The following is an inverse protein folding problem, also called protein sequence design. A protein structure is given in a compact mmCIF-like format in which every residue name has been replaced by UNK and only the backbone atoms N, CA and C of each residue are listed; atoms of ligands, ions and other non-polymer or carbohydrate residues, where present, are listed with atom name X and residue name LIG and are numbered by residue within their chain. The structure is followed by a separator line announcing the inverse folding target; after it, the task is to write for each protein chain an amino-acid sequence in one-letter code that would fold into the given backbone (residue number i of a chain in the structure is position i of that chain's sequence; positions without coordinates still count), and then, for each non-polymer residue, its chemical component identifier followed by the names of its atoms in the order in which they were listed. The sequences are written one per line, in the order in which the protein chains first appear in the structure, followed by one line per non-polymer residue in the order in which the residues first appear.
data_IF_397477202226
#
_entry.id   IF_397477202226
#
_cell.length_a   1.000
_cell.length_b   1.000
_cell.length_c   1.000
_cell.angle_alpha   90.00
_cell.angle_beta   90.00
_cell.angle_gamma   90.00
#
_symmetry.space_group_name_H-M   'P 1'
#
loop_
_entity.id
_entity.type
_entity.pdbx_description
1 polymer ?
#
# COMPACT_ATOMS: atom_id res chain seq x y z
N UNK A 1 -22.62 4.43 -4.05
CA UNK A 1 -21.49 4.88 -4.94
C UNK A 1 -20.25 4.05 -4.29
N UNK A 2 -19.22 3.23 -5.17
CA UNK A 2 -18.91 2.43 -4.73
C UNK A 2 -17.39 3.10 -5.39
N UNK A 3 -15.82 3.14 -4.90
CA UNK A 3 -14.59 3.13 -5.76
C UNK A 3 -13.94 2.04 -5.99
N UNK A 4 -13.52 2.00 -6.98
CA UNK A 4 -12.27 0.82 -7.03
C UNK A 4 -11.34 1.03 -6.65
N UNK A 5 -10.67 0.08 -6.23
CA UNK A 5 -9.36 -0.30 -5.60
C UNK A 5 -8.66 -0.95 -6.56
N UNK A 6 -7.37 -0.55 -6.15
CA UNK A 6 -6.25 -1.38 -7.06
C UNK A 6 -4.92 -1.46 -5.94
N UNK A 7 -3.75 -2.41 -6.80
CA UNK A 7 -2.84 -2.31 -6.41
C UNK A 7 -1.74 -2.28 -7.34
N UNK A 8 -0.97 -0.82 -6.92
CA UNK A 8 -0.52 -0.11 -8.00
C UNK A 8 1.17 -0.88 -7.52
N UNK A 9 1.70 -1.11 -8.73
CA UNK A 9 2.88 -1.66 -9.02
C UNK A 9 4.52 -0.32 -9.29
N UNK A 10 4.98 0.02 -8.68
CA UNK A 10 6.16 1.11 -9.40
C UNK A 10 7.62 0.69 -8.95
N UNK A 11 8.08 0.65 -10.03
CA UNK A 11 9.78 0.66 -10.30
C UNK A 11 10.46 1.13 -8.52
N UNK A 12 11.51 0.01 -7.82
CA UNK A 12 11.86 0.13 -7.09
C UNK A 12 13.24 -0.70 -6.95
N UNK A 13 14.29 -0.39 -5.83
CA UNK A 13 15.05 -1.49 -5.58
C UNK A 13 15.30 -1.91 -4.22
N UNK A 14 15.89 -2.89 -4.00
CA UNK A 14 16.34 -4.09 -4.94
C UNK A 14 15.25 -4.47 -5.43
N UNK A 15 13.94 -3.84 -4.71
CA UNK A 15 12.35 -4.99 -5.36
C UNK A 15 11.27 -3.78 -5.63
N UNK A 16 10.72 -3.56 -6.50
CA UNK A 16 9.42 -3.08 -6.71
C UNK A 16 8.50 -2.77 -5.84
N UNK A 17 7.77 -1.46 -5.83
CA UNK A 17 7.42 -0.99 -5.02
C UNK A 17 5.73 -1.38 -5.11
N UNK A 18 5.02 -1.41 -3.72
CA UNK A 18 3.83 -2.00 -4.18
C UNK A 18 2.59 -0.32 -3.29
N UNK A 19 1.80 -0.89 -3.29
CA UNK A 19 1.16 0.71 -3.08
C UNK A 19 -0.48 0.05 -2.85
N UNK A 20 -1.72 0.03 -2.13
CA UNK A 20 -3.82 0.42 -2.50
C UNK A 20 -3.40 1.97 -3.04
N UNK A 21 -4.57 1.91 -4.34
CA UNK A 21 -4.99 2.96 -4.74
C UNK A 21 -6.46 2.22 -4.44
N UNK A 22 -7.00 3.45 -4.13
CA UNK A 22 -8.34 3.74 -3.95
C UNK A 22 -8.88 5.14 -5.33
N UNK A 23 -9.76 4.57 -6.08
CA UNK A 23 -9.92 6.05 -7.30
C UNK A 23 -11.27 6.69 -6.88
N UNK A 24 -10.82 7.74 -5.65
CA UNK A 24 -12.01 8.86 -5.52
C UNK A 24 -12.81 9.36 -6.08
N UNK A 25 -11.60 9.58 -7.37
CA UNK A 25 -12.12 10.59 -7.90
C UNK A 25 -11.96 12.25 -7.40
N UNK A 26 -11.59 12.38 -6.32
CA UNK A 26 -11.65 13.74 -5.41
C UNK A 26 -11.13 15.08 -5.87
N UNK A 27 -10.18 14.73 -7.03
CA UNK A 27 -9.71 15.74 -7.43
C UNK A 27 -9.56 15.54 -9.34
N UNK A 28 -10.16 15.02 -9.79
CA UNK A 28 -10.96 14.77 -11.06
C UNK A 28 -10.89 12.84 -11.36
N UNK A 29 -10.94 12.89 -12.71
CA UNK A 29 -11.52 11.40 -13.30
C UNK A 29 -9.91 10.83 -13.45
N UNK A 30 -9.93 9.37 -12.69
CA UNK A 30 -9.08 8.73 -12.53
C UNK A 30 -8.07 9.58 -11.80
N UNK A 31 -8.65 9.98 -10.40
CA UNK A 31 -7.85 10.55 -9.01
C UNK A 31 -8.02 9.58 -7.80
N UNK A 32 -7.53 9.54 -7.20
CA UNK A 32 -7.66 9.11 -5.70
C UNK A 32 -6.61 9.08 -4.51
N UNK A 33 -6.98 8.40 -3.90
CA UNK A 33 -5.51 8.43 -2.68
C UNK A 33 -5.17 6.67 -2.51
N UNK A 34 -3.86 7.37 -2.30
CA UNK A 34 -2.62 5.86 -1.94
C UNK A 34 -2.29 5.49 -0.86
N UNK A 35 -2.61 4.89 -0.41
CA UNK A 35 -1.63 3.97 0.69
C UNK A 35 -0.74 3.20 0.42
N UNK A 36 0.23 3.84 1.48
CA UNK A 36 1.63 2.74 1.09
C UNK A 36 2.53 2.73 2.43
N UNK A 37 3.81 1.85 2.29
CA UNK A 37 4.69 2.18 3.30
C UNK A 37 6.36 2.78 2.81
N UNK A 38 7.04 3.59 3.32
CA UNK A 38 7.87 4.14 2.60
C UNK A 38 8.96 3.90 3.36
N UNK A 39 10.60 3.79 2.61
CA UNK A 39 11.40 3.37 3.68
C UNK A 39 12.22 1.95 3.05
N UNK A 40 12.93 1.46 3.85
CA UNK A 40 13.74 0.41 3.27
C UNK A 40 14.08 -0.34 5.07
N UNK A 41 14.57 -1.75 4.86
CA UNK A 41 14.66 -2.35 6.01
C UNK A 41 16.22 -2.04 6.78
N UNK A 42 17.28 -0.97 6.44
CA UNK A 42 17.89 -0.82 6.86
C UNK A 42 17.24 0.79 7.93
N UNK A 43 16.74 1.08 7.46
CA UNK A 43 16.38 2.47 8.42
C UNK A 43 14.83 2.40 8.86
N UNK A 44 14.25 1.19 8.37
CA UNK A 44 12.51 0.65 8.98
C UNK A 44 11.56 2.04 7.81
N UNK A 45 10.53 1.39 7.62
CA UNK A 45 9.61 2.03 7.13
C UNK A 45 8.39 2.59 7.92
N UNK A 46 7.92 3.67 7.10
CA UNK A 46 6.55 4.63 7.54
C UNK A 46 5.61 4.77 6.76
N UNK A 47 3.91 4.41 7.33
CA UNK A 47 2.96 4.01 6.67
C UNK A 47 2.71 5.76 6.15
N UNK A 48 2.23 5.81 4.84
CA UNK A 48 1.92 7.17 4.11
C UNK A 48 0.34 6.89 3.34
N UNK A 49 -0.55 7.85 3.49
CA UNK A 49 -1.27 7.71 2.57
C UNK A 49 -1.24 9.41 2.40
N UNK A 50 -1.51 9.21 1.06
CA UNK A 50 -1.42 10.52 0.54
C UNK A 50 -2.73 10.94 -0.93
N UNK A 51 -3.27 11.67 -0.93
CA UNK A 51 -4.12 12.39 -2.42
C UNK A 51 -2.46 11.97 -3.81
N UNK A 52 -3.44 11.31 -4.75
CA UNK A 52 -2.41 10.52 -6.14
C UNK A 52 -3.00 10.78 -7.31
N UNK A 53 -2.46 11.51 -8.34
CA UNK A 53 -3.10 11.58 -9.85
C UNK A 53 -3.26 10.08 -10.18
N UNK A 54 -3.38 10.05 -11.56
CA UNK A 54 -3.41 8.84 -12.27
C UNK A 54 -1.61 8.26 -12.00
N UNK A 55 -1.86 6.79 -11.43
CA UNK A 55 -0.92 6.27 -10.92
C UNK A 55 -0.01 5.78 -12.61
N UNK A 56 -0.84 5.74 -13.56
CA UNK A 56 0.13 5.59 -14.75
C UNK A 56 0.79 6.44 -15.45
N UNK A 57 0.59 7.76 -14.75
CA UNK A 57 1.73 9.01 -15.52
C UNK A 57 2.44 9.23 -15.22
N UNK A 58 3.43 8.24 -14.03
CA UNK A 58 4.42 8.14 -13.18
C UNK A 58 5.13 7.42 -14.12
N UNK A 59 6.62 7.94 -14.13
CA UNK A 59 7.24 7.42 -14.85
C UNK A 59 8.08 6.32 -13.93
N UNK A 60 7.62 6.22 -12.88
CA UNK A 60 8.47 4.67 -11.96
C UNK A 60 7.22 3.61 -12.10
N UNK A 61 5.92 3.76 -13.13
CA UNK A 61 4.35 3.06 -13.23
C UNK A 61 5.21 1.68 -13.67
N UNK A 62 4.47 0.60 -13.41
CA UNK A 62 4.85 -0.66 -13.95
C UNK A 62 3.36 -1.33 -14.14
N UNK A 63 2.89 -1.43 -12.95
CA UNK A 63 1.55 -1.75 -13.20
C UNK A 63 0.19 -1.30 -12.37
N UNK A 64 -1.28 -1.09 -13.13
CA UNK A 64 -2.44 -1.50 -12.22
C UNK A 64 -2.94 -2.64 -12.33
N UNK A 65 -3.38 -3.21 -10.62
CA UNK A 65 -4.39 -4.06 -11.07
C UNK A 65 -5.39 -3.89 -10.24
N UNK A 66 -6.79 -3.98 -10.37
CA UNK A 66 -7.81 -4.42 -9.90
C UNK A 66 -7.70 -5.42 -8.89
N UNK A 67 -7.81 -4.93 -7.42
CA UNK A 67 -7.86 -6.31 -6.16
C UNK A 67 -9.59 -6.19 -5.84
N UNK A 68 -10.45 -5.18 -6.46
CA UNK A 68 -12.47 -4.95 -5.49
C UNK A 68 -12.62 -3.56 -5.42
N UNK A 69 -13.50 -3.44 -4.92
CA UNK A 69 -14.83 -2.33 -4.79
C UNK A 69 -14.54 -2.04 -3.30
N UNK A 70 -14.66 -0.60 -2.94
CA UNK A 70 -15.04 -0.15 -1.50
C UNK A 70 -16.38 0.71 -1.82
N UNK A 71 -17.44 0.74 -0.99
CA UNK A 71 -18.70 1.55 -0.71
C UNK A 71 -18.21 3.01 0.04
N UNK A 72 -18.90 3.86 -0.51
CA UNK A 72 -18.45 4.99 -0.08
C UNK A 72 -18.64 4.87 2.13
N UNK A 73 -19.83 4.36 2.70
CA UNK A 73 -19.63 4.27 3.63
C UNK A 73 -18.73 3.21 4.37
N UNK A 74 -17.59 2.44 3.94
CA UNK A 74 -16.60 1.94 4.21
C UNK A 74 -15.42 2.06 4.05
N UNK A 75 -15.21 3.86 2.91
CA UNK A 75 -13.85 4.16 2.74
C UNK A 75 -13.29 4.76 3.75
N UNK A 76 -13.99 5.36 4.92
CA UNK A 76 -13.23 5.75 5.81
C UNK A 76 -12.43 5.21 6.98
N UNK A 77 -13.09 3.54 6.44
CA UNK A 77 -12.21 2.42 7.34
C UNK A 77 -11.03 1.58 6.56
N UNK A 78 -10.76 2.24 5.18
CA UNK A 78 -9.75 1.62 4.60
C UNK A 78 -8.39 1.91 5.18
N UNK A 79 -8.30 3.86 6.05
CA UNK A 79 -7.23 4.41 6.66
C UNK A 79 -7.08 3.26 7.56
N UNK A 80 -8.34 3.52 8.75
CA UNK A 80 -8.05 2.88 10.06
C UNK A 80 -7.02 1.56 10.14
N UNK A 81 -7.79 0.67 8.85
CA UNK A 81 -7.47 -0.95 9.06
C UNK A 81 -6.04 -0.30 8.44
N UNK A 82 -5.33 0.25 7.35
CA UNK A 82 -3.96 0.40 6.74
C UNK A 82 -3.19 1.06 7.89
N UNK A 83 -3.58 1.55 8.74
CA UNK A 83 -2.66 2.25 9.81
C UNK A 83 -2.62 1.50 11.39
N UNK A 84 -3.68 0.29 11.00
CA UNK A 84 -3.23 -0.70 12.35
C UNK A 84 -2.18 -1.82 12.02
N UNK A 85 -1.84 -2.03 10.42
CA UNK A 85 -0.92 -2.86 10.02
C UNK A 85 0.77 -2.44 10.24
N UNK A 86 1.11 -2.37 11.23
CA UNK A 86 2.41 -1.89 11.63
C UNK A 86 3.58 -1.91 10.56
N UNK A 87 4.00 -0.82 10.08
CA UNK A 87 5.28 -0.74 8.97
C UNK A 87 6.02 -1.58 9.40
N UNK A 88 7.30 -2.02 8.60
CA UNK A 88 8.04 -2.36 8.72
C UNK A 88 9.20 -2.04 9.60
N UNK A 89 9.00 -2.72 10.32
CA UNK A 89 10.46 -1.67 11.39
C UNK A 89 12.43 -1.74 10.45
N UNK A 90 12.99 -1.21 11.03
CA UNK A 90 14.54 -2.07 10.66
C UNK A 90 15.10 -3.27 11.12
N UNK A 91 15.10 -3.82 10.11
CA UNK A 91 15.45 -5.30 10.12
C UNK A 91 16.86 -5.73 9.87
N UNK A 92 17.66 -4.80 9.58
CA UNK A 92 19.34 -5.12 9.08
C UNK A 92 20.01 -3.77 9.86
N UNK A 93 21.27 -3.86 10.55
CA UNK A 93 22.51 -2.97 10.54
C UNK A 93 23.49 -3.06 10.46
N UNK A 94 23.60 -3.03 9.00
CA UNK A 94 24.87 -3.10 7.92
C UNK A 94 24.34 -4.48 7.73
N UNK A 95 25.40 -5.47 7.50
CA UNK A 95 24.98 -6.77 6.80
C UNK A 95 24.42 -7.61 8.09
N UNK A 96 24.54 -7.14 9.38
CA UNK A 96 23.38 -7.85 10.67
C UNK A 96 22.00 -7.69 10.53
N UNK A 97 21.15 -9.31 10.19
CA UNK A 97 19.96 -9.40 10.39
C UNK A 97 19.65 -8.71 12.06
N UNK A 98 18.96 -8.09 11.94
CA UNK A 98 18.25 -8.17 13.96
C UNK A 98 17.24 -8.36 14.38
N UNK A 99 16.60 -9.36 13.25
CA UNK A 99 15.63 -10.31 13.75
C UNK A 99 16.19 -11.79 12.91
N UNK A 100 16.47 -12.37 13.75
CA UNK A 100 17.27 -13.62 12.53
C UNK A 100 15.80 -14.36 12.18
N UNK A 101 15.11 -14.80 13.61
CA UNK A 101 13.72 -15.62 13.31
C UNK A 101 12.67 -15.10 13.11
N UNK A 102 12.59 -13.93 12.53
CA UNK A 102 11.56 -13.52 11.80
C UNK A 102 11.95 -12.68 10.40
N UNK A 103 10.43 -12.98 9.59
CA UNK A 103 10.77 -13.23 7.49
C UNK A 103 11.11 -11.62 7.61
N UNK A 104 11.56 -11.49 6.71
CA UNK A 104 11.67 -9.84 6.24
C UNK A 104 10.57 -9.83 5.42
N UNK A 105 10.50 -8.39 5.82
CA UNK A 105 8.81 -7.87 5.68
C UNK A 105 9.24 -6.22 4.63
N UNK A 106 8.74 -6.37 3.95
CA UNK A 106 8.97 -5.06 2.94
C UNK A 106 7.22 -4.41 2.29
N UNK A 107 7.37 -3.29 1.90
CA UNK A 107 6.23 -2.64 1.19
C UNK A 107 5.34 -3.72 0.84
N UNK A 108 5.86 -4.73 0.06
CA UNK A 108 5.49 -5.85 -0.27
C UNK A 108 4.26 -6.71 0.29
N UNK A 109 4.93 -7.15 1.25
CA UNK A 109 4.86 -8.22 2.29
C UNK A 109 3.41 -7.18 3.47
N UNK A 110 3.64 -5.81 3.64
CA UNK A 110 2.55 -4.85 4.45
C UNK A 110 1.70 -4.36 3.36
N UNK A 111 1.88 -4.94 2.22
CA UNK A 111 0.42 -4.56 0.77
C UNK A 111 -0.47 -5.56 0.82
N UNK A 112 0.07 -6.55 1.07
CA UNK A 112 -0.43 -8.16 0.63
C UNK A 112 -1.67 -8.13 2.56
N UNK A 113 -0.67 -7.78 3.62
CA UNK A 113 -1.09 -8.23 5.14
C UNK A 113 -2.58 -6.74 4.65
N UNK A 114 -2.32 -6.05 3.83
CA UNK A 114 -3.47 -4.88 4.26
C UNK A 114 -4.76 -5.25 3.34
N UNK A 115 -4.42 -5.45 1.61
CA UNK A 115 -4.89 -5.88 1.28
C UNK A 115 -5.92 -7.15 1.89
N UNK A 116 -5.56 -8.15 2.97
CA UNK A 116 -5.94 -9.62 3.15
C UNK A 116 -6.95 -8.90 4.44
N UNK A 117 -6.42 -7.85 5.28
CA UNK A 117 -7.23 -7.43 6.27
C UNK A 117 -8.17 -6.50 5.51
N UNK A 118 -8.81 -6.02 4.65
CA UNK A 118 -9.37 -5.64 3.81
C UNK A 118 -10.63 -6.22 3.54
N UNK A 119 -10.25 -7.73 2.67
CA UNK A 119 -11.10 -8.93 2.91
C UNK A 119 -11.70 -8.96 3.84
N UNK A 120 -10.68 -9.64 4.82
CA UNK A 120 -11.25 -9.99 6.13
C UNK A 120 -12.53 -9.25 6.74
N UNK A 121 -12.00 -8.44 6.70
CA UNK A 121 -12.96 -6.79 7.29
C UNK A 121 -14.54 -6.39 6.39
N UNK A 122 -14.42 -7.16 4.98
CA UNK A 122 -15.14 -7.62 4.50
C UNK A 122 -15.85 -5.88 3.68
N UNK A 123 -14.28 -5.48 3.35
CA UNK A 123 -14.48 -4.20 3.05
C UNK A 123 -14.14 -3.86 1.38
N UNK A 124 -13.59 -4.47 1.11
CA UNK A 124 -12.92 -5.12 -0.29
C UNK A 124 -14.03 -6.20 -1.14
N UNK A 125 -14.61 -5.86 -2.08
CA UNK A 125 -15.66 -6.76 -2.51
C UNK A 125 -15.27 -7.44 -4.30
#
# INVERSE_FOLDING_TARGET
MSSSVYRIVSAGLPRDHHAIFVETSENGEETGRLFQVTGNIQSGMTFEQRPEGKPETSSSFISKQGIGTVTHANYCRIQNICENIPPPKKQFEGAKKLYPGEPIRRCQEWTAEAVQALKDAQILM
#
